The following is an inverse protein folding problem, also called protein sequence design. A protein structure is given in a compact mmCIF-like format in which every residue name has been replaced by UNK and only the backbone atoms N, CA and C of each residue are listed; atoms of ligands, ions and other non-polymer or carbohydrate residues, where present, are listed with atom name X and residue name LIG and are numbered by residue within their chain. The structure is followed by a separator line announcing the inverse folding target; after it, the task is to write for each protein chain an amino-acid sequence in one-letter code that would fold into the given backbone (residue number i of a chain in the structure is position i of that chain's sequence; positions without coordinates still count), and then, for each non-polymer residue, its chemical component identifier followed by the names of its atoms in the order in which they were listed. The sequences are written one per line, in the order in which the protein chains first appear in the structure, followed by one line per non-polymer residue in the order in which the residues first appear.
data_IF_151670782074
#
_entry.id   IF_151670782074
#
_cell.length_a   1.000
_cell.length_b   1.000
_cell.length_c   1.000
_cell.angle_alpha   90.00
_cell.angle_beta   90.00
_cell.angle_gamma   90.00
#
_symmetry.space_group_name_H-M   'P 1'
#
loop_
_entity.id
_entity.type
_entity.pdbx_description
1 polymer ?
#
# COMPACT_ATOMS: atom_id res chain seq x y z
N UNK A 1 -26.86 -10.67 3.72
CA UNK A 1 -27.32 -9.22 4.04
C UNK A 1 -27.53 -9.74 5.85
N UNK A 2 -27.52 -8.51 6.49
CA UNK A 2 -27.50 -7.94 7.98
C UNK A 2 -27.88 -7.10 8.30
N UNK A 3 -28.49 -7.06 9.77
CA UNK A 3 -29.26 -6.30 10.29
C UNK A 3 -29.06 -6.14 11.83
N UNK A 4 -29.11 -4.46 12.04
CA UNK A 4 -28.84 -4.56 13.82
C UNK A 4 -29.88 -3.12 14.10
N UNK A 5 -31.16 -3.29 14.82
CA UNK A 5 -32.09 -2.38 15.00
C UNK A 5 -32.53 -2.28 13.65
N UNK A 6 -32.73 -0.61 13.25
CA UNK A 6 -33.30 0.05 12.06
C UNK A 6 -31.72 0.09 10.70
N UNK A 7 -30.73 -0.12 11.35
CA UNK A 7 -29.64 -0.27 9.73
C UNK A 7 -29.63 -1.34 9.64
N UNK A 8 -29.53 -1.37 7.94
CA UNK A 8 -29.14 -2.32 7.33
C UNK A 8 -28.02 -2.03 6.43
N UNK A 9 -27.41 -3.67 6.31
CA UNK A 9 -25.78 -3.73 5.74
C UNK A 9 -26.18 -5.02 4.63
N UNK A 10 -25.51 -4.53 3.78
CA UNK A 10 -25.58 -5.20 2.35
C UNK A 10 -24.07 -5.37 2.11
N UNK A 11 -23.64 -6.84 2.55
CA UNK A 11 -22.11 -7.20 2.33
C UNK A 11 -21.83 -7.81 1.00
N UNK A 12 -21.29 -7.52 0.44
CA UNK A 12 -20.15 -7.91 -0.90
C UNK A 12 -19.02 -8.39 -0.63
N UNK A 13 -18.73 -9.41 -1.42
CA UNK A 13 -17.57 -9.62 -1.45
C UNK A 13 -17.01 -10.42 -2.86
N UNK A 14 -15.63 -10.28 -2.98
CA UNK A 14 -14.81 -10.67 -3.84
C UNK A 14 -13.37 -11.32 -3.64
N UNK A 15 -14.03 -12.57 -3.44
CA UNK A 15 -12.33 -13.59 -3.23
C UNK A 15 -10.97 -13.00 -4.12
N UNK A 16 -10.32 -13.18 -3.80
CA UNK A 16 -8.62 -12.84 -4.74
C UNK A 16 -9.01 -13.83 -5.91
N UNK A 17 -8.81 -13.12 -7.14
CA UNK A 17 -8.58 -13.56 -8.79
C UNK A 17 -7.29 -13.07 -8.91
N UNK A 18 -6.96 -13.81 -9.98
CA UNK A 18 -5.91 -13.35 -10.81
C UNK A 18 -6.41 -11.74 -11.69
N UNK A 19 -5.57 -11.10 -11.29
CA UNK A 19 -6.13 -9.52 -11.66
C UNK A 19 -6.47 -9.19 -13.29
N UNK A 20 -5.13 -10.04 -14.32
CA UNK A 20 -5.76 -9.16 -15.72
C UNK A 20 -7.01 -10.32 -15.96
N UNK A 21 -7.28 -11.45 -15.04
CA UNK A 21 -8.44 -12.68 -15.51
C UNK A 21 -10.25 -10.96 -14.74
N UNK A 22 -9.79 -11.18 -13.74
CA UNK A 22 -10.71 -9.86 -13.40
C UNK A 22 -11.00 -9.03 -14.26
N UNK A 23 -10.31 -8.16 -14.72
CA UNK A 23 -9.75 -7.07 -15.46
C UNK A 23 -10.38 -7.63 -16.80
N UNK A 24 -10.19 -8.27 -17.48
CA UNK A 24 -10.83 -8.80 -19.18
C UNK A 24 -12.39 -8.76 -18.34
N UNK A 25 -13.09 -9.71 -17.24
CA UNK A 25 -14.27 -10.12 -16.97
C UNK A 25 -15.04 -8.41 -16.87
N UNK A 26 -14.72 -7.59 -16.13
CA UNK A 26 -14.49 -5.92 -16.30
C UNK A 26 -15.13 -5.47 -17.38
N UNK A 27 -14.20 -5.27 -18.40
CA UNK A 27 -14.08 -5.05 -19.73
C UNK A 27 -15.48 -5.84 -20.65
N UNK A 28 -15.47 -7.28 -20.50
CA UNK A 28 -16.45 -7.86 -21.31
C UNK A 28 -17.53 -7.58 -20.43
N UNK A 29 -18.27 -7.24 -19.45
CA UNK A 29 -19.42 -7.25 -18.21
C UNK A 29 -19.93 -8.12 -17.90
N UNK A 30 -19.21 -8.60 -17.94
CA UNK A 30 -19.51 -10.31 -17.24
C UNK A 30 -19.68 -10.49 -16.04
N UNK A 31 -19.15 -8.85 -15.20
CA UNK A 31 -19.13 -8.89 -13.44
C UNK A 31 -20.24 -8.24 -13.18
N UNK A 32 -21.48 -8.75 -12.58
CA UNK A 32 -22.64 -8.05 -12.39
C UNK A 32 -22.74 -8.33 -10.70
N UNK A 33 -23.19 -7.71 -10.08
CA UNK A 33 -23.56 -7.55 -8.28
C UNK A 33 -25.08 -7.40 -8.27
N UNK A 34 -25.49 -8.19 -7.42
CA UNK A 34 -26.56 -8.71 -7.40
C UNK A 34 -27.51 -7.63 -5.86
N UNK A 35 -28.32 -7.01 -6.20
CA UNK A 35 -28.42 -5.85 -5.55
C UNK A 35 -30.02 -6.79 -4.51
N UNK A 36 -30.69 -6.53 -3.42
CA UNK A 36 -31.81 -6.64 -2.68
C UNK A 36 -32.75 -6.71 -3.52
N UNK A 37 -33.65 -7.49 -3.41
CA UNK A 37 -34.90 -7.27 -4.20
C UNK A 37 -35.97 -6.15 -3.50
N UNK A 38 -35.96 -6.10 -1.79
CA UNK A 38 -36.36 -5.11 -1.14
C UNK A 38 -35.31 -4.02 -0.38
N UNK A 39 -36.27 -3.00 -0.64
CA UNK A 39 -35.67 -1.77 0.09
C UNK A 39 -34.44 -1.71 -0.28
N UNK A 40 -34.12 -1.25 -2.18
CA UNK A 40 -32.73 -1.84 -2.05
C UNK A 40 -31.91 0.00 -2.03
N UNK A 41 -32.80 0.86 -1.55
CA UNK A 41 -31.91 2.69 -0.74
C UNK A 41 -31.95 2.69 0.11
N UNK A 42 -32.68 1.56 1.19
CA UNK A 42 -32.19 1.29 2.44
C UNK A 42 -31.24 0.71 3.34
N UNK A 43 -30.72 0.19 2.41
CA UNK A 43 -29.15 -0.65 2.67
C UNK A 43 -28.19 0.22 2.59
N UNK A 44 -27.25 -0.09 3.36
CA UNK A 44 -26.09 0.39 3.30
C UNK A 44 -24.90 -0.51 2.47
N UNK A 45 -24.19 -0.30 1.43
CA UNK A 45 -23.85 -1.17 0.45
C UNK A 45 -21.91 -1.52 0.96
N UNK A 46 -21.33 -2.26 2.00
CA UNK A 46 -20.03 -2.53 2.05
C UNK A 46 -19.44 -3.49 0.71
N UNK A 47 -18.30 -3.11 0.18
CA UNK A 47 -18.12 -3.91 -0.53
C UNK A 47 -16.68 -4.30 -0.37
N UNK A 48 -15.89 -5.87 0.07
CA UNK A 48 -15.05 -6.27 0.58
C UNK A 48 -14.40 -7.15 -0.49
N UNK A 49 -12.74 -6.06 -1.31
CA UNK A 49 -12.12 -6.81 -2.72
C UNK A 49 -10.64 -6.68 -2.24
N UNK A 50 -10.42 -7.59 -2.64
CA UNK A 50 -8.77 -8.43 -2.56
C UNK A 50 -7.85 -8.46 -3.86
N UNK A 51 -7.57 -7.87 -4.37
CA UNK A 51 -6.98 -7.38 -6.05
C UNK A 51 -6.16 -6.15 -5.58
N UNK A 52 -5.08 -5.99 -6.69
CA UNK A 52 -3.65 -4.62 -6.94
C UNK A 52 -4.91 -3.81 -7.14
N UNK A 53 -4.82 -2.50 -6.38
CA UNK A 53 -4.76 -1.17 -6.67
C UNK A 53 -4.22 -0.24 -7.27
N UNK A 54 -2.44 -0.29 -7.21
CA UNK A 54 -2.02 0.48 -8.16
C UNK A 54 -1.23 0.01 -8.81
N UNK A 55 -1.26 0.85 -10.10
CA UNK A 55 -0.89 -0.09 -11.45
C UNK A 55 0.26 -1.22 -12.15
N UNK A 56 -0.02 -1.85 -11.44
CA UNK A 56 1.44 -2.98 -11.94
C UNK A 56 1.88 -3.21 -13.06
N UNK A 57 0.81 -2.94 -14.44
CA UNK A 57 1.00 -2.81 -15.78
C UNK A 57 -0.79 -2.87 -16.83
N UNK A 58 -0.87 -2.64 -17.44
CA UNK A 58 -1.81 -2.30 -18.30
C UNK A 58 -3.50 -2.70 -17.63
N UNK A 59 -3.81 -4.24 -17.10
CA UNK A 59 -4.16 -4.83 -16.73
C UNK A 59 -3.86 -5.51 -15.81
N UNK A 60 -2.60 -5.34 -14.96
CA UNK A 60 -2.76 -6.07 -13.79
C UNK A 60 -2.83 -5.05 -12.55
N UNK A 61 -4.11 -4.81 -12.30
CA UNK A 61 -5.11 -3.89 -11.35
C UNK A 61 -6.28 -3.92 -11.45
N UNK A 62 -7.27 -3.16 -10.75
CA UNK A 62 -8.31 -3.21 -10.58
C UNK A 62 -8.53 -1.29 -10.82
N UNK A 63 -9.37 -0.77 -11.73
CA UNK A 63 -9.40 0.38 -11.57
C UNK A 63 -10.56 0.98 -10.74
N UNK A 64 -10.59 1.73 -9.72
CA UNK A 64 -11.70 1.57 -9.40
C UNK A 64 -13.25 2.20 -9.62
N UNK A 65 -12.92 3.12 -11.08
CA UNK A 65 -14.23 3.13 -11.79
C UNK A 65 -14.35 1.69 -12.16
N UNK A 66 -14.43 0.50 -12.67
CA UNK A 66 -14.91 -0.82 -12.56
C UNK A 66 -15.94 -0.53 -11.65
N UNK A 67 -15.89 -0.64 -10.64
CA UNK A 67 -16.69 -0.50 -9.36
C UNK A 67 -18.24 0.13 -9.84
N UNK A 68 -19.19 -1.23 -9.30
CA UNK A 68 -20.51 0.05 -9.19
C UNK A 68 -20.86 0.89 -8.41
N UNK A 69 -21.43 1.90 -8.72
CA UNK A 69 -21.54 3.51 -8.16
C UNK A 69 -22.45 3.39 -6.84
N UNK A 70 -23.63 2.41 -6.53
CA UNK A 70 -24.20 2.08 -5.37
C UNK A 70 -23.96 1.49 -4.56
N UNK A 71 -22.23 1.33 -4.37
CA UNK A 71 -21.27 0.71 -2.99
C UNK A 71 -21.52 2.42 -2.20
N UNK A 72 -21.05 2.13 -1.26
CA UNK A 72 -21.06 3.26 -0.41
C UNK A 72 -19.72 3.12 0.76
N UNK A 73 -19.49 2.00 0.67
CA UNK A 73 -17.66 1.86 1.02
C UNK A 73 -17.22 0.46 0.73
N UNK A 74 -16.24 0.97 -0.01
CA UNK A 74 -14.90 -0.28 -0.48
C UNK A 74 -13.76 -0.66 0.20
N UNK A 75 -13.97 -1.63 0.61
CA UNK A 75 -12.80 -2.21 1.61
C UNK A 75 -11.41 -3.20 0.87
N UNK A 76 -10.47 -2.38 0.36
CA UNK A 76 -9.18 -2.98 -0.38
C UNK A 76 -8.58 -3.65 0.09
N UNK A 77 -8.23 -4.88 0.15
CA UNK A 77 -7.56 -5.68 1.05
C UNK A 77 -5.95 -6.85 0.67
N UNK A 78 -6.03 -6.23 -0.84
CA UNK A 78 -4.62 -6.80 -1.20
C UNK A 78 -3.27 -5.93 -0.94
N UNK A 79 -3.19 -4.77 -0.57
CA UNK A 79 -2.44 -3.68 -0.50
C UNK A 79 -2.05 -3.47 0.60
N UNK A 80 -0.96 -3.51 0.79
CA UNK A 80 0.25 -3.97 2.60
C UNK A 80 -0.17 -2.15 2.93
N UNK A 81 0.30 -0.99 2.18
CA UNK A 81 0.34 -0.10 2.28
C UNK A 81 -1.18 0.56 3.50
N UNK A 82 -0.84 0.96 4.65
CA UNK A 82 -1.95 1.65 5.18
C UNK A 82 -2.46 2.39 5.29
N UNK A 83 -3.36 2.78 4.32
CA UNK A 83 -4.61 4.12 4.34
C UNK A 83 -5.72 3.83 4.54
N UNK A 84 -6.01 3.53 5.92
CA UNK A 84 -7.12 3.31 6.63
C UNK A 84 -8.25 4.18 6.52
N UNK A 85 -7.58 5.71 6.64
CA UNK A 85 -8.54 6.63 6.28
C UNK A 85 -9.26 6.55 5.27
N UNK A 86 -10.82 6.41 5.01
CA UNK A 86 -11.49 6.16 4.10
C UNK A 86 -11.02 7.53 3.06
N UNK A 87 -10.72 7.49 1.73
CA UNK A 87 -11.07 8.37 1.19
C UNK A 87 -12.33 7.92 0.00
N UNK A 88 -12.51 9.29 -0.61
CA UNK A 88 -13.54 9.70 -1.50
C UNK A 88 -13.34 9.43 -2.90
N UNK A 89 -13.98 8.53 -3.92
CA UNK A 89 -13.83 8.76 -5.05
C UNK A 89 -14.57 9.57 -5.77
N UNK A 90 -13.99 10.28 -6.53
CA UNK A 90 -14.44 11.93 -7.43
C UNK A 90 -15.77 11.30 -8.32
N UNK A 91 -15.66 10.01 -9.03
CA UNK A 91 -16.12 10.03 -10.11
C UNK A 91 -17.35 8.90 -9.53
N UNK A 92 -17.43 7.73 -8.86
CA UNK A 92 -18.37 6.83 -8.63
C UNK A 92 -18.54 6.89 -6.77
N UNK A 93 -18.28 8.38 -6.28
CA UNK A 93 -18.54 8.69 -5.10
C UNK A 93 -18.68 8.06 -3.83
N UNK A 94 -18.46 6.04 -4.22
CA UNK A 94 -18.22 5.50 -2.85
C UNK A 94 -16.97 6.14 -2.38
N UNK A 95 -16.48 6.07 -0.46
CA UNK A 95 -15.57 5.76 -0.12
C UNK A 95 -14.75 4.28 -0.15
N UNK A 96 -13.18 4.18 -0.62
CA UNK A 96 -12.25 3.51 -0.16
C UNK A 96 -11.51 3.79 1.01
N UNK A 97 -11.68 2.70 1.80
CA UNK A 97 -10.65 2.27 2.73
C UNK A 97 -9.09 0.94 2.28
N UNK A 98 -8.05 1.27 2.62
CA UNK A 98 -7.33 0.16 2.33
C UNK A 98 -6.34 0.49 3.69
N UNK A 99 -6.67 -0.76 4.56
CA UNK A 99 -6.59 -0.97 5.61
C UNK A 99 -4.87 -1.37 5.85
N UNK A 100 -4.19 -2.15 4.94
CA UNK A 100 -2.98 -2.33 5.35
C UNK A 100 -2.64 -3.52 5.89
N UNK A 101 -1.87 -4.25 5.98
CA UNK A 101 -1.55 -5.46 6.34
C UNK A 101 -1.37 -5.34 7.62
N UNK A 102 -1.25 -6.26 8.90
CA UNK A 102 -0.69 -6.30 10.46
C UNK A 102 0.76 -6.64 10.75
N UNK A 103 1.51 -6.78 9.13
CA UNK A 103 2.71 -7.62 9.42
C UNK A 103 3.66 -6.81 8.23
N UNK A 104 5.01 -6.26 8.53
CA UNK A 104 5.56 -6.25 7.39
C UNK A 104 6.11 -7.18 6.57
N UNK A 105 5.57 -7.51 5.55
CA UNK A 105 6.10 -9.18 4.49
C UNK A 105 7.07 -8.96 3.92
N UNK A 106 7.30 -7.33 3.42
CA UNK A 106 8.71 -7.29 2.03
C UNK A 106 8.81 -5.93 2.63
N UNK A 107 10.32 -5.40 2.60
CA UNK A 107 10.96 -4.64 3.36
C UNK A 107 10.55 -3.04 1.90
N UNK A 108 9.14 -2.95 1.53
CA UNK A 108 9.10 -1.48 0.42
C UNK A 108 8.50 -0.43 1.68
N UNK A 109 8.57 0.80 0.81
CA UNK A 109 8.26 2.06 1.33
C UNK A 109 6.82 1.77 1.94
N UNK A 110 5.97 1.10 1.23
CA UNK A 110 4.22 1.43 1.61
C UNK A 110 4.30 0.46 2.84
N UNK A 111 5.69 -0.40 3.22
CA UNK A 111 5.10 -1.64 4.57
C UNK A 111 5.64 -0.80 5.62
N UNK A 112 6.39 0.64 5.40
CA UNK A 112 7.18 1.61 6.31
C UNK A 112 5.94 1.66 7.45
N UNK A 113 4.83 2.42 6.47
CA UNK A 113 3.58 2.82 6.78
C UNK A 113 3.48 2.49 8.37
N UNK A 114 3.06 3.33 9.30
CA UNK A 114 2.37 2.60 10.93
C UNK A 114 1.16 2.06 10.19
N UNK A 115 0.71 1.05 10.39
CA UNK A 115 -0.19 -0.47 10.61
C UNK A 115 -1.35 0.39 11.60
N UNK A 116 -2.52 0.00 10.75
CA UNK A 116 -3.76 0.72 11.64
C UNK A 116 -4.74 -0.77 11.65
N UNK A 117 -5.92 -0.67 12.61
CA UNK A 117 -7.09 -1.27 12.52
C UNK A 117 -7.99 -0.18 12.02
N UNK A 118 -9.45 -0.62 12.09
CA UNK A 118 -10.49 0.16 11.68
C UNK A 118 -11.69 -0.42 12.23
N UNK A 119 -12.16 0.64 13.27
CA UNK A 119 -13.54 0.97 13.75
C UNK A 119 -14.52 1.40 13.08
N UNK A 120 -15.19 0.40 11.98
CA UNK A 120 -16.53 1.18 11.71
C UNK A 120 -17.46 1.02 12.08
N UNK A 121 -17.99 2.38 12.53
CA UNK A 121 -19.51 2.10 12.63
C UNK A 121 -20.14 2.88 11.94
N UNK A 122 -21.54 2.05 11.01
CA UNK A 122 -22.92 2.36 10.21
C UNK A 122 -23.75 2.71 11.23
N UNK A 123 -24.54 3.64 10.89
CA UNK A 123 -25.75 3.60 11.46
C UNK A 123 -26.51 4.60 10.27
N UNK A 124 -27.76 3.55 9.77
CA UNK A 124 -28.64 3.93 8.11
C UNK A 124 -27.63 3.48 6.97
N UNK A 125 -27.21 4.42 6.35
CA UNK A 125 -26.42 4.39 5.33
C UNK A 125 -25.09 5.67 5.52
N UNK A 126 -25.30 5.70 6.63
CA UNK A 126 -23.79 6.99 7.17
C UNK A 126 -22.84 6.01 7.93
N UNK A 127 -21.85 6.35 7.49
CA UNK A 127 -20.34 5.86 8.42
C UNK A 127 -19.70 6.79 8.86
N UNK A 128 -18.71 6.05 9.98
CA UNK A 128 -17.61 6.44 10.29
C UNK A 128 -16.62 5.73 10.97
N UNK A 129 -15.44 6.16 10.24
CA UNK A 129 -13.98 5.42 10.69
C UNK A 129 -13.08 5.53 11.39
N UNK A 130 -13.03 5.07 12.20
CA UNK A 130 -12.35 5.37 13.19
C UNK A 130 -10.74 4.33 13.11
N UNK A 131 -9.11 5.17 13.32
CA UNK A 131 -8.34 4.42 12.97
C UNK A 131 -7.83 4.30 14.29
N UNK A 132 -7.11 3.17 14.96
CA UNK A 132 -6.35 2.53 15.99
C UNK A 132 -5.38 1.71 15.68
N UNK A 133 -4.60 2.46 16.39
CA UNK A 133 -3.18 2.09 15.80
C UNK A 133 -2.42 0.57 15.98
N UNK A 134 -1.99 -0.20 15.43
CA UNK A 134 -1.42 -1.42 16.14
C UNK A 134 -0.35 -1.13 17.14
N UNK A 135 0.09 -1.70 18.43
CA UNK A 135 1.04 -1.32 19.28
C UNK A 135 1.88 -2.11 19.64
N UNK A 136 1.69 -4.06 18.83
CA UNK A 136 2.45 -5.26 18.77
C UNK A 136 3.48 -5.04 17.18
N UNK A 137 2.81 -4.51 16.57
CA UNK A 137 3.73 -4.61 15.04
C UNK A 137 5.00 -4.26 15.37
N UNK A 138 6.15 -5.15 14.98
CA UNK A 138 7.58 -5.00 14.80
C UNK A 138 7.62 -3.46 13.83
N UNK A 139 8.22 -2.94 14.58
CA UNK A 139 8.64 -1.55 13.54
C UNK A 139 9.61 -1.51 11.86
N UNK A 140 9.51 -0.69 11.41
CA UNK A 140 10.06 -1.02 10.37
C UNK A 140 10.20 0.54 9.96
N UNK A 141 11.90 0.50 9.72
CA UNK A 141 12.34 1.77 9.31
C UNK A 141 13.21 1.34 7.77
N UNK A 142 12.63 2.84 6.80
CA UNK A 142 13.35 2.45 5.56
C UNK A 142 13.99 3.68 5.42
N UNK A 143 15.27 3.82 4.54
CA UNK A 143 15.59 5.48 4.15
C UNK A 143 16.79 5.33 2.88
N UNK A 144 16.51 5.93 2.22
CA UNK A 144 16.90 6.29 0.75
C UNK A 144 18.07 7.04 0.97
N UNK A 145 19.59 6.96 0.52
CA UNK A 145 20.65 7.61 0.47
C UNK A 145 21.17 7.40 -1.43
N UNK A 146 21.12 8.77 -1.48
CA UNK A 146 21.46 8.99 -3.21
C UNK A 146 23.55 9.61 -2.92
N UNK A 147 24.24 8.70 -3.27
CA UNK A 147 25.59 9.10 -3.06
C UNK A 147 26.20 10.54 -3.61
N UNK A 148 25.60 10.39 -4.59
CA UNK A 148 25.86 11.37 -5.33
C UNK A 148 25.29 13.00 -4.85
N UNK A 149 24.29 12.66 -3.76
CA UNK A 149 23.90 14.26 -3.31
C UNK A 149 24.78 14.86 -2.07
N UNK A 150 26.13 13.72 -1.76
CA UNK A 150 27.09 13.93 -0.81
C UNK A 150 28.11 14.13 -1.06
N UNK A 151 28.76 14.91 -2.57
CA UNK A 151 29.50 15.27 -3.47
C UNK A 151 30.53 16.33 -2.59
N UNK A 152 29.85 17.04 -1.26
CA UNK A 152 30.87 17.70 -0.87
C UNK A 152 31.48 17.37 0.47
N UNK A 153 31.27 15.57 0.36
CA UNK A 153 31.82 14.84 1.26
C UNK A 153 32.38 14.07 1.04
N UNK A 154 32.44 13.45 -0.33
CA UNK A 154 33.23 13.00 -0.94
C UNK A 154 32.66 12.74 -2.23
N UNK A 155 34.07 11.93 -3.40
CA UNK A 155 33.94 11.74 -4.88
C UNK A 155 33.97 10.49 -4.95
N UNK A 156 33.88 9.54 -5.91
CA UNK A 156 34.20 8.56 -6.43
C UNK A 156 35.95 8.32 -6.55
N UNK A 157 36.25 9.45 -6.46
CA UNK A 157 38.23 9.52 -6.77
C UNK A 157 38.68 9.64 -5.15
N UNK A 158 37.96 9.89 -4.46
CA UNK A 158 38.47 10.32 -2.98
C UNK A 158 39.16 8.99 -2.23
N UNK A 159 40.43 9.26 -1.82
CA UNK A 159 41.14 7.88 -1.17
C UNK A 159 40.11 7.33 -0.08
N UNK A 160 39.88 6.20 -0.34
CA UNK A 160 39.24 5.26 0.94
C UNK A 160 37.84 6.21 0.62
N UNK A 161 37.11 6.29 -0.43
CA UNK A 161 35.91 6.76 -0.81
C UNK A 161 34.95 5.42 0.18
N UNK A 162 34.97 4.18 -0.12
CA UNK A 162 34.07 2.74 0.87
C UNK A 162 34.29 3.03 1.67
N UNK A 163 35.16 3.15 2.41
CA UNK A 163 35.31 3.19 3.99
C UNK A 163 34.61 4.65 4.62
N UNK A 164 34.27 5.89 3.62
CA UNK A 164 33.57 6.97 4.11
C UNK A 164 32.21 6.74 3.92
N UNK A 165 31.92 6.20 2.91
CA UNK A 165 29.87 5.52 2.17
C UNK A 165 29.54 4.42 3.44
N UNK A 166 30.77 3.20 4.33
CA UNK A 166 30.14 2.60 5.14
C UNK A 166 30.24 3.31 6.46
N UNK A 167 30.67 4.14 6.44
CA UNK A 167 30.61 5.03 7.84
C UNK A 167 30.06 6.07 7.71
N UNK A 168 29.26 6.84 6.94
CA UNK A 168 27.78 7.15 6.55
C UNK A 168 26.83 6.31 6.00
N UNK A 169 26.52 4.92 5.71
CA UNK A 169 25.44 4.18 5.96
C UNK A 169 25.73 3.61 7.62
N UNK A 170 26.80 3.17 8.14
CA UNK A 170 26.56 2.99 9.69
C UNK A 170 25.61 4.04 10.55
N UNK A 171 26.40 5.25 10.23
CA UNK A 171 25.38 6.34 10.92
C UNK A 171 24.11 6.79 10.43
N UNK A 172 23.91 6.72 9.37
CA UNK A 172 22.44 6.30 9.02
C UNK A 172 21.15 5.03 9.87
N UNK A 173 22.37 4.32 9.91
CA UNK A 173 21.22 2.84 10.60
C UNK A 173 21.40 3.17 11.91
N UNK A 174 22.00 3.55 12.32
CA UNK A 174 22.24 4.14 14.07
C UNK A 174 21.31 4.76 14.39
N UNK A 175 20.90 6.03 13.24
CA UNK A 175 19.94 6.90 13.37
C UNK A 175 18.82 6.32 13.79
N UNK A 176 18.50 5.51 12.66
CA UNK A 176 17.06 4.72 12.75
C UNK A 176 16.98 4.04 13.92
N UNK A 177 17.97 2.85 14.51
CA UNK A 177 17.90 2.52 15.67
C UNK A 177 17.52 3.33 16.96
N UNK A 178 18.05 4.42 16.98
CA UNK A 178 18.20 5.35 18.43
C UNK A 178 16.58 6.03 18.16
N UNK A 179 15.88 6.57 16.92
CA UNK A 179 14.34 6.78 16.38
C UNK A 179 13.62 5.58 16.95
N UNK A 180 13.92 4.20 16.77
CA UNK A 180 13.06 2.73 17.16
C UNK A 180 13.09 2.88 18.71
N UNK A 181 14.29 2.83 19.22
CA UNK A 181 14.29 2.92 20.54
C UNK A 181 13.56 4.04 21.37
N UNK A 182 13.52 5.30 20.78
CA UNK A 182 12.77 6.43 21.55
C UNK A 182 11.13 6.14 21.21
N UNK A 183 10.46 5.89 20.54
CA UNK A 183 9.95 5.27 19.76
C UNK A 183 9.17 4.19 20.81
N UNK A 184 9.63 3.27 21.12
CA UNK A 184 10.05 2.10 22.07
C UNK A 184 9.23 2.54 23.25
N UNK A 185 9.95 3.48 23.82
CA UNK A 185 9.93 3.86 25.23
C UNK A 185 8.06 4.10 25.71
N UNK A 186 7.41 4.45 24.27
CA UNK A 186 6.28 4.98 24.43
C UNK A 186 5.19 4.20 24.47
N UNK A 187 5.71 2.76 23.95
CA UNK A 187 5.15 1.22 24.07
C UNK A 187 5.94 0.26 24.01
N UNK A 188 5.59 -0.36 25.11
CA UNK A 188 6.06 -1.34 26.07
C UNK A 188 5.94 -2.66 25.35
N UNK A 189 4.64 -3.11 24.35
CA UNK A 189 4.55 -3.95 23.60
C UNK A 189 4.60 -4.24 22.00
N UNK A 190 5.71 -3.07 21.91
CA UNK A 190 6.34 -2.88 20.23
C UNK A 190 7.49 -3.80 20.44
N UNK A 191 7.59 -5.19 19.58
CA UNK A 191 8.82 -5.73 19.62
C UNK A 191 10.55 -4.88 19.87
N UNK A 192 11.51 -5.70 20.69
CA UNK A 192 12.93 -4.92 20.87
C UNK A 192 13.17 -4.71 19.38
N UNK A 193 13.59 -5.74 18.60
CA UNK A 193 14.47 -5.39 17.53
C UNK A 193 13.74 -4.97 16.33
N UNK A 194 14.05 -3.70 15.57
CA UNK A 194 13.75 -3.33 14.85
C UNK A 194 13.52 -3.68 13.23
N UNK A 195 13.04 -3.90 12.01
CA UNK A 195 13.47 -4.06 11.07
C UNK A 195 13.76 -2.70 10.45
N UNK A 196 14.97 -2.76 9.61
CA UNK A 196 15.36 -1.55 9.42
C UNK A 196 16.02 -2.32 7.68
N UNK A 197 16.06 -0.91 6.59
CA UNK A 197 16.42 -0.71 5.45
C UNK A 197 16.42 0.52 4.91
N UNK A 198 18.37 0.29 4.73
CA UNK A 198 19.25 1.32 4.66
C UNK A 198 18.91 1.06 2.90
N UNK A 199 18.46 2.09 1.58
CA UNK A 199 18.32 1.98 -0.02
C UNK A 199 19.52 2.66 -0.20
N UNK A 200 20.50 2.18 -1.05
CA UNK A 200 21.80 3.07 -1.25
C UNK A 200 21.57 3.06 -2.61
N UNK A 201 21.81 4.15 -3.09
CA UNK A 201 22.03 4.51 -4.95
C UNK A 201 23.14 5.16 -4.91
N UNK A 202 24.04 4.00 -5.72
CA UNK A 202 25.65 4.42 -5.98
C UNK A 202 25.84 4.57 -7.43
N UNK A 203 24.64 5.29 -8.27
CA UNK A 203 24.69 5.68 -9.18
C UNK A 203 26.16 6.98 -9.08
N UNK A 204 26.87 7.45 -10.29
CA UNK A 204 28.43 8.00 -10.47
C UNK A 204 29.38 7.73 -10.11
N UNK A 205 29.76 6.42 -10.26
CA UNK A 205 30.82 5.77 -10.11
C UNK A 205 31.48 5.36 -9.09
N UNK A 206 30.60 5.42 -7.88
CA UNK A 206 30.55 4.93 -6.59
C UNK A 206 31.07 2.80 -6.67
N UNK A 207 31.59 2.51 -5.66
CA UNK A 207 31.69 0.78 -6.02
C UNK A 207 30.75 0.88 -4.26
N UNK A 208 30.21 -0.78 -4.32
CA UNK A 208 29.61 -1.53 -3.22
C UNK A 208 30.84 -1.81 -1.89
N UNK A 209 30.35 -1.97 -0.46
CA UNK A 209 31.04 -2.76 0.21
C UNK A 209 30.52 -3.93 0.44
N UNK A 210 31.16 -4.46 1.09
CA UNK A 210 30.57 -5.88 2.12
C UNK A 210 29.55 -5.69 2.18
N UNK A 211 28.49 -6.14 2.31
CA UNK A 211 27.19 -6.26 2.58
C UNK A 211 27.06 -7.09 4.09
N UNK A 212 27.89 -8.32 4.73
CA UNK A 212 27.63 -9.35 5.12
C UNK A 212 28.68 -8.87 6.18
N UNK A 213 29.36 -8.13 6.31
CA UNK A 213 30.79 -7.52 6.94
C UNK A 213 29.91 -6.44 7.93
N UNK A 214 29.39 -6.10 7.01
CA UNK A 214 28.63 -4.24 7.52
C UNK A 214 27.21 -5.00 8.27
N UNK A 215 26.63 -6.16 7.80
CA UNK A 215 25.43 -6.42 8.73
C UNK A 215 25.78 -6.99 9.85
N UNK A 216 26.98 -8.02 9.96
CA UNK A 216 27.37 -8.44 11.08
C UNK A 216 27.37 -7.50 12.37
N UNK A 217 27.58 -6.32 12.31
CA UNK A 217 27.52 -4.75 13.57
C UNK A 217 26.46 -4.75 13.84
N UNK A 218 25.13 -5.35 13.33
CA UNK A 218 24.07 -5.07 13.74
C UNK A 218 23.28 -6.27 14.01
N UNK A 219 24.10 -7.33 14.48
CA UNK A 219 23.20 -8.71 14.68
C UNK A 219 22.38 -8.85 15.60
N UNK A 220 22.58 -8.59 16.44
CA UNK A 220 21.95 -8.61 17.80
C UNK A 220 21.29 -7.19 18.36
N UNK A 221 20.94 -6.11 17.38
CA UNK A 221 20.45 -5.23 17.28
C UNK A 221 18.86 -5.07 16.25
N UNK A 222 19.21 -5.41 15.19
CA UNK A 222 17.95 -5.83 14.39
C UNK A 222 17.01 -6.85 14.01
N UNK A 223 16.10 -7.32 13.60
CA UNK A 223 15.83 -8.06 13.13
C UNK A 223 15.33 -9.03 11.77
N UNK A 224 16.36 -8.15 10.95
CA UNK A 224 16.84 -8.59 9.40
C UNK A 224 18.21 -8.22 9.05
N UNK A 225 19.00 -9.02 10.05
CA UNK A 225 20.58 -8.36 9.71
C UNK A 225 20.91 -8.43 8.04
N UNK A 226 20.58 -10.20 7.61
CA UNK A 226 20.89 -10.16 6.13
C UNK A 226 20.42 -9.73 5.38
N UNK A 227 19.51 -8.30 5.41
CA UNK A 227 18.54 -7.33 4.42
C UNK A 227 18.78 -5.96 5.05
N UNK A 228 19.61 -5.40 5.74
CA UNK A 228 19.54 -4.01 6.38
C UNK A 228 20.08 -3.21 5.55
N UNK A 229 21.02 -3.63 4.25
CA UNK A 229 21.35 -2.56 3.31
C UNK A 229 21.24 -2.96 1.77
N UNK A 230 20.52 -2.09 1.00
CA UNK A 230 20.15 -2.24 -0.59
C UNK A 230 20.68 -1.48 -1.51
N UNK A 231 21.95 -1.92 -2.28
CA UNK A 231 22.46 -1.24 -3.53
C UNK A 231 21.49 -1.51 -4.74
N UNK A 232 21.18 -0.32 -5.18
CA UNK A 232 20.61 0.05 -6.24
C UNK A 232 21.70 0.86 -7.18
N UNK A 233 21.37 0.99 -8.69
CA UNK A 233 21.36 1.91 -9.64
C UNK A 233 20.43 2.17 -10.39
N UNK A 234 20.03 3.35 -10.29
CA UNK A 234 19.28 4.25 -11.29
C UNK A 234 19.77 3.83 -12.93
N UNK A 235 18.93 3.12 -13.29
CA UNK A 235 19.15 2.87 -14.91
C UNK A 235 19.06 4.23 -15.11
N UNK A 236 19.86 4.65 -16.22
CA UNK A 236 20.29 5.79 -16.97
C UNK A 236 18.95 5.25 -17.77
N UNK A 237 17.82 6.49 -18.06
CA UNK A 237 16.41 6.57 -18.76
C UNK A 237 16.95 6.35 -20.38
N UNK A 238 16.71 5.32 -21.00
CA UNK A 238 17.01 5.76 -22.16
C UNK A 238 15.43 6.07 -22.23
N UNK A 239 15.14 7.14 -23.17
CA UNK A 239 13.87 7.10 -23.46
C UNK A 239 12.60 6.47 -23.92
N UNK A 240 11.65 5.68 -23.15
CA UNK A 240 10.64 4.31 -23.14
C UNK A 240 9.73 5.53 -23.59
N UNK A 241 9.62 5.98 -24.95
CA UNK A 241 8.80 5.93 -25.70
C UNK A 241 6.86 6.23 -24.63
N UNK A 242 6.92 7.21 -24.96
CA UNK A 242 5.29 7.61 -24.15
C UNK A 242 4.10 7.05 -25.13
N UNK A 243 4.00 5.80 -24.86
CA UNK A 243 2.62 5.16 -25.88
C UNK A 243 1.63 5.38 -23.88
N UNK A 244 1.38 6.20 -23.77
CA UNK A 244 0.40 6.43 -23.33
C UNK A 244 -1.11 6.20 -23.54
N UNK A 245 -1.60 5.44 -23.85
CA UNK A 245 -2.84 4.84 -24.07
C UNK A 245 -3.80 5.25 -23.11
N UNK A 246 -3.83 6.48 -22.88
CA UNK A 246 -5.26 7.13 -22.03
C UNK A 246 -6.46 6.35 -22.88
N UNK A 247 -6.71 5.43 -21.55
CA UNK A 247 -7.75 4.41 -21.87
C UNK A 247 -8.90 5.84 -21.24
N UNK A 248 -9.91 6.49 -21.76
CA UNK A 248 -10.71 7.08 -21.49
C UNK A 248 -11.90 6.05 -21.13
N UNK A 249 -11.66 5.78 -19.75
CA UNK A 249 -12.78 4.98 -19.16
C UNK A 249 -14.17 5.48 -18.70
N UNK A 250 -14.61 6.49 -19.34
CA UNK A 250 -15.77 7.12 -19.55
C UNK A 250 -17.11 6.73 -20.69
N UNK A 251 -16.50 5.76 -21.40
CA UNK A 251 -17.10 4.76 -22.78
C UNK A 251 -17.09 3.42 -22.08
N UNK A 252 -16.39 3.23 -21.43
CA UNK A 252 -16.89 1.70 -20.19
C UNK A 252 -17.72 2.06 -19.29
N UNK A 253 -18.56 3.18 -18.85
CA UNK A 253 -19.30 3.41 -18.00
C UNK A 253 -20.78 3.34 -18.48
N UNK A 254 -21.58 2.07 -17.71
CA UNK A 254 -23.43 2.14 -17.92
C UNK A 254 -24.04 3.12 -18.40
N UNK A 255 -24.38 3.00 -19.56
CA UNK A 255 -26.27 3.61 -19.50
C UNK A 255 -26.49 3.16 -18.54
N UNK A 256 -27.08 4.10 -17.22
CA UNK A 256 -28.19 3.43 -16.29
C UNK A 256 -29.23 2.98 -17.38
N UNK A 257 -29.54 1.66 -17.08
CA UNK A 257 -30.83 0.83 -17.58
C UNK A 257 -31.78 1.32 -16.61
N UNK A 258 -32.61 2.01 -17.03
CA UNK A 258 -33.88 2.14 -16.80
C UNK A 258 -34.31 1.74 -17.06
N UNK A 259 -34.24 0.14 -16.17
CA UNK A 259 -35.13 -1.44 -16.57
C UNK A 259 -36.72 -1.26 -15.88
N UNK A 260 -37.60 -0.95 -16.81
CA UNK A 260 -39.15 -0.75 -16.10
C UNK A 260 -39.49 -2.08 -16.01
N UNK A 261 -40.72 -1.71 -14.95
CA UNK A 261 -41.47 -2.79 -14.21
C UNK A 261 -42.14 -3.89 -15.41
N UNK A 262 -41.26 -5.31 -15.56
CA UNK A 262 -42.42 -6.31 -16.40
C UNK A 262 -43.10 -6.71 -15.25
N UNK A 263 -44.48 -6.72 -15.04
CA UNK A 263 -45.57 -7.69 -14.42
C UNK A 263 -45.31 -8.69 -15.26
N UNK A 264 -45.40 -9.78 -14.60
CA UNK A 264 -45.89 -11.38 -14.92
C UNK A 264 -45.38 -12.11 -14.26
#
# INVERSE_FOLDING_TARGET
LMQKGSTKLALYGLGSIPDERLYRMFVNKQVTMLRPKEDQDGWFNLFAIHQNRSKHGPTNYIPEQFLDDFLDLVVWGHEHECLITPARNEQQLFYVTQPGSSVATSLSPGEATKKHIGLLKVKGRKMNMQKIPLKTVRQFFIQDVVLADYEDLFTPETPQVTKKMEDLCYAKVIEMLEEAEKERIGCPLTPEKPLVRLRVDYSGGFETFNTSRFSQKFVDCVANPKDIIHFLRKREYKDDIKDEVTIDYGKLIKPTAVGGLRVE
#
